data_IF_215194975619
#
_entry.id   IF_215194975619
#
_cell.length_a   1.000
_cell.length_b   1.000
_cell.length_c   1.000
_cell.angle_alpha   90.00
_cell.angle_beta   90.00
_cell.angle_gamma   90.00
#
_symmetry.space_group_name_H-M   'P 1'
#
loop_
_entity.id
_entity.type
_entity.pdbx_description
1 polymer ?
#
# COMPACT_ATOMS: atom_id res chain seq x y z
N UNK A 1 -3.08 -2.83 -4.87
CA UNK A 1 -3.53 -3.70 -5.50
C UNK A 1 -4.30 -4.75 -4.84
N UNK A 2 -4.54 -4.96 -3.19
CA UNK A 2 -4.97 -5.99 -2.56
C UNK A 2 -6.92 -6.37 -3.22
N UNK A 3 -7.01 -5.41 -3.76
CA UNK A 3 -9.17 -5.22 -3.98
C UNK A 3 -8.65 -6.67 -5.17
N UNK A 4 -8.11 -7.25 -5.71
CA UNK A 4 -7.82 -8.22 -6.61
C UNK A 4 -7.59 -9.40 -5.72
N UNK A 5 -7.50 -9.44 -4.46
CA UNK A 5 -7.61 -11.05 -3.64
C UNK A 5 -8.75 -11.78 -3.33
N UNK A 6 -9.86 -10.62 -4.18
CA UNK A 6 -11.23 -11.38 -3.97
C UNK A 6 -11.79 -10.33 -2.51
N UNK A 7 -11.38 -9.50 -2.15
CA UNK A 7 -11.64 -9.07 -0.65
C UNK A 7 -12.91 -7.93 -1.03
N UNK A 8 -12.62 -7.19 -2.35
CA UNK A 8 -14.26 -6.47 -2.82
C UNK A 8 -15.02 -7.11 -3.89
N UNK A 9 -15.13 -8.44 -3.75
CA UNK A 9 -15.72 -8.93 -4.87
C UNK A 9 -14.65 -9.67 -5.82
N UNK A 10 -15.69 -10.47 -7.11
CA UNK A 10 -15.27 -10.61 -8.15
C UNK A 10 -14.32 -9.62 -9.07
N UNK A 11 -14.07 -10.29 -10.14
CA UNK A 11 -12.78 -9.48 -10.99
C UNK A 11 -12.86 -9.95 -11.83
N UNK A 12 -12.73 -9.34 -13.35
CA UNK A 12 -12.12 -9.66 -14.62
C UNK A 12 -11.09 -9.33 -14.64
N UNK A 13 -10.55 -10.25 -15.42
CA UNK A 13 -8.59 -10.04 -15.45
C UNK A 13 -8.05 -8.95 -16.45
N UNK A 14 -9.18 -9.39 -17.54
CA UNK A 14 -9.07 -8.27 -18.98
C UNK A 14 -9.28 -6.80 -18.61
N UNK A 15 -10.45 -6.49 -18.30
CA UNK A 15 -10.97 -5.36 -17.45
C UNK A 15 -10.11 -4.57 -16.60
N UNK A 16 -9.82 -5.68 -15.68
CA UNK A 16 -8.54 -4.95 -14.82
C UNK A 16 -6.84 -4.09 -15.59
N UNK A 17 -6.52 -5.39 -16.27
CA UNK A 17 -5.53 -4.78 -17.10
C UNK A 17 -5.86 -3.18 -17.98
N UNK A 18 -6.79 -3.64 -18.28
CA UNK A 18 -7.21 -2.32 -19.58
C UNK A 18 -7.28 -1.25 -18.38
N UNK A 19 -8.03 -1.09 -17.06
CA UNK A 19 -8.12 -0.22 -16.22
C UNK A 19 -6.66 0.45 -15.51
N UNK A 20 -5.79 -0.21 -15.60
CA UNK A 20 -4.63 -0.41 -15.85
C UNK A 20 -3.44 0.45 -16.67
N UNK A 21 -3.82 0.28 -18.14
CA UNK A 21 -3.63 1.04 -18.75
C UNK A 21 -3.80 2.39 -18.69
N UNK A 22 -5.27 2.55 -18.39
CA UNK A 22 -5.64 3.84 -18.58
C UNK A 22 -4.98 4.18 -17.06
N UNK A 23 -5.04 3.47 -16.00
CA UNK A 23 -4.06 4.95 -15.21
C UNK A 23 -2.45 5.00 -15.39
N UNK A 24 -1.97 4.23 -15.90
CA UNK A 24 -0.75 4.72 -16.68
C UNK A 24 -0.95 5.68 -17.79
N UNK A 25 -1.81 5.95 -18.54
CA UNK A 25 -2.16 6.88 -19.76
C UNK A 25 -2.34 8.35 -18.64
N UNK A 26 -2.68 8.23 -17.15
CA UNK A 26 -3.61 9.68 -16.81
C UNK A 26 -1.92 9.72 -15.79
N UNK A 27 -1.13 8.96 -15.81
CA UNK A 27 0.56 9.46 -15.33
C UNK A 27 0.15 8.61 -14.20
N UNK A 28 -0.38 7.36 -13.61
CA UNK A 28 0.27 6.41 -12.32
C UNK A 28 0.41 5.79 -12.87
N UNK A 29 1.80 5.95 -12.52
CA UNK A 29 3.24 4.61 -12.65
C UNK A 29 3.65 3.97 -11.82
N UNK A 30 3.50 3.99 -10.31
CA UNK A 30 4.01 3.53 -9.51
C UNK A 30 2.63 2.41 -8.48
N UNK A 31 2.55 1.08 -8.61
CA UNK A 31 1.86 -0.03 -8.27
C UNK A 31 2.05 -0.37 -7.13
N UNK A 32 1.31 -0.77 -5.87
CA UNK A 32 1.09 -1.53 -4.54
C UNK A 32 0.77 -2.84 -4.95
N UNK A 33 1.81 -3.59 -4.78
CA UNK A 33 1.19 -5.08 -4.75
C UNK A 33 1.56 -5.94 -3.33
N UNK A 34 1.31 -7.39 -3.35
CA UNK A 34 1.78 -8.29 -2.25
C UNK A 34 2.08 -9.39 -2.87
N UNK A 35 2.64 -10.41 -2.55
CA UNK A 35 2.60 -12.13 -2.62
C UNK A 35 1.73 -12.73 -2.52
N UNK A 36 0.56 -12.28 -1.82
CA UNK A 36 -0.51 -12.94 -0.91
C UNK A 36 -1.84 -12.48 -1.29
N UNK A 37 -1.65 -11.46 -2.39
CA UNK A 37 -2.95 -10.42 -2.91
C UNK A 37 -3.46 -10.93 -4.17
N UNK A 38 -3.52 -12.42 -4.07
CA UNK A 38 -4.08 -13.77 -5.00
C UNK A 38 -3.38 -12.94 -6.38
N UNK A 39 -3.99 -12.75 -7.54
CA UNK A 39 -3.20 -12.98 -8.74
C UNK A 39 -2.84 -11.32 -8.77
N UNK A 40 -2.50 -10.51 -8.27
CA UNK A 40 -1.73 -9.39 -7.93
C UNK A 40 -0.71 -9.33 -9.01
N UNK A 41 0.68 -10.61 -8.23
CA UNK A 41 2.07 -10.50 -8.82
C UNK A 41 2.06 -10.57 -10.23
N UNK A 42 0.55 -11.66 -10.61
CA UNK A 42 0.79 -12.24 -11.96
C UNK A 42 0.05 -11.04 -13.51
N UNK A 43 -1.14 -10.24 -12.34
CA UNK A 43 -1.21 -9.17 -13.27
C UNK A 43 -0.08 -7.81 -13.54
N UNK A 44 0.36 -7.65 -12.54
CA UNK A 44 1.32 -6.63 -13.24
C UNK A 44 2.62 -7.37 -13.96
N UNK A 45 2.64 -8.42 -14.00
CA UNK A 45 2.97 -9.49 -15.05
C UNK A 45 2.99 -8.83 -16.80
N UNK A 46 1.03 -9.42 -16.85
CA UNK A 46 0.27 -9.28 -17.72
C UNK A 46 0.38 -7.64 -18.54
N UNK A 47 -0.23 -6.58 -17.32
CA UNK A 47 -0.23 -5.48 -17.55
C UNK A 47 1.45 -4.81 -18.42
N UNK A 48 2.50 -5.26 -17.62
CA UNK A 48 4.10 -4.94 -18.00
C UNK A 48 4.21 -5.49 -19.75
N UNK A 49 3.58 -6.60 -20.44
CA UNK A 49 3.70 -7.10 -21.22
C UNK A 49 2.56 -6.62 -22.48
N UNK A 50 1.36 -5.94 -21.93
CA UNK A 50 0.39 -4.94 -23.14
C UNK A 50 1.32 -3.64 -23.25
N UNK A 51 1.83 -3.31 -21.84
CA UNK A 51 2.23 -2.41 -22.04
C UNK A 51 3.12 -1.79 -22.43
N UNK A 52 4.30 -2.95 -22.85
CA UNK A 52 5.40 -3.14 -24.00
C UNK A 52 5.24 -3.22 -25.32
N UNK A 53 4.47 -3.89 -25.38
CA UNK A 53 3.61 -4.44 -26.98
C UNK A 53 3.06 -2.99 -27.18
N UNK A 54 2.18 -2.22 -26.38
CA UNK A 54 1.05 -1.06 -26.72
C UNK A 54 1.94 0.54 -26.92
N UNK A 55 2.77 0.55 -25.97
CA UNK A 55 3.12 1.89 -25.67
C UNK A 55 4.39 1.85 -25.26
N UNK A 56 5.34 0.88 -25.81
CA UNK A 56 7.13 0.41 -26.17
C UNK A 56 7.69 0.59 -24.52
N UNK A 57 8.99 0.42 -24.77
CA UNK A 57 9.84 0.01 -23.66
C UNK A 57 9.97 1.26 -22.61
N UNK A 58 9.92 2.72 -23.84
CA UNK A 58 10.19 3.59 -22.87
C UNK A 58 9.14 3.90 -22.01
N UNK A 59 7.63 4.11 -22.44
CA UNK A 59 6.74 4.04 -21.24
C UNK A 59 6.70 2.77 -20.42
N UNK A 60 7.38 1.18 -20.68
CA UNK A 60 7.48 0.36 -19.37
C UNK A 60 8.57 0.74 -18.60
N UNK A 61 9.42 1.49 -19.25
CA UNK A 61 10.61 1.74 -17.89
C UNK A 61 10.04 2.48 -16.83
N UNK A 62 9.31 3.77 -17.55
CA UNK A 62 8.56 4.27 -15.76
C UNK A 62 8.07 3.95 -15.21
N UNK A 63 7.41 2.68 -15.38
CA UNK A 63 6.49 1.59 -14.49
C UNK A 63 7.39 0.99 -13.05
N UNK A 64 6.84 1.35 -11.91
CA UNK A 64 8.01 1.15 -10.71
C UNK A 64 6.60 -0.06 -10.16
N UNK A 65 6.57 -1.44 -9.66
CA UNK A 65 6.14 -2.26 -9.17
C UNK A 65 6.51 -2.97 -7.40
N UNK A 66 5.83 -2.17 -6.41
CA UNK A 66 6.05 -2.45 -5.17
C UNK A 66 5.35 -4.21 -4.49
N UNK A 67 6.22 -5.12 -4.32
CA UNK A 67 5.72 -6.06 -4.11
C UNK A 67 6.04 -6.45 -2.46
N UNK A 68 5.16 -6.84 -1.81
CA UNK A 68 5.18 -7.62 -0.53
C UNK A 68 5.13 -8.75 -0.32
N UNK A 69 6.74 -9.51 0.79
CA UNK A 69 6.78 -10.68 1.13
C UNK A 69 6.34 -10.69 2.34
N UNK A 70 4.69 -11.82 2.62
CA UNK A 70 4.68 -11.97 3.94
C UNK A 70 4.73 -13.38 4.00
N UNK A 71 5.57 -13.71 4.64
CA UNK A 71 5.91 -15.15 5.28
C UNK A 71 4.76 -15.56 6.09
N UNK A 72 4.99 -17.15 6.49
CA UNK A 72 4.22 -17.61 7.03
C UNK A 72 5.47 -17.99 8.55
N UNK A 73 5.74 -17.68 9.37
CA UNK A 73 6.34 -18.18 10.34
C UNK A 73 6.66 -19.40 10.33
N UNK A 74 8.71 -19.13 10.58
CA UNK A 74 8.99 -20.44 10.19
C UNK A 74 10.29 -20.29 10.16
N UNK A 75 11.39 -20.91 10.48
CA UNK A 75 12.85 -21.08 10.27
C UNK A 75 13.15 -20.21 8.66
N UNK A 76 13.74 -18.86 8.79
CA UNK A 76 14.05 -18.06 7.60
C UNK A 76 15.20 -18.62 7.42
N UNK A 77 15.69 -19.67 6.25
CA UNK A 77 17.10 -19.72 5.67
C UNK A 77 17.29 -19.06 4.21
N UNK A 78 18.09 -19.21 3.84
CA UNK A 78 18.85 -18.33 2.44
C UNK A 78 17.89 -19.06 1.16
N UNK A 79 17.78 -20.72 1.56
CA UNK A 79 16.38 -21.26 0.53
C UNK A 79 15.38 -20.83 0.48
N UNK A 80 14.53 -20.35 1.25
CA UNK A 80 13.36 -20.23 2.05
C UNK A 80 13.05 -18.67 1.52
N UNK A 81 14.17 -17.58 1.86
CA UNK A 81 13.71 -16.48 1.03
C UNK A 81 14.15 -16.60 -0.18
N UNK A 82 15.35 -17.04 -0.87
CA UNK A 82 15.38 -16.97 -2.43
C UNK A 82 14.58 -18.00 -3.41
N UNK A 83 13.66 -18.65 -2.70
CA UNK A 83 12.73 -19.72 -3.58
C UNK A 83 11.74 -18.46 -3.64
N UNK A 84 11.08 -17.98 -2.19
CA UNK A 84 9.94 -16.82 -2.25
C UNK A 84 10.04 -15.42 -3.14
N UNK A 85 11.39 -14.87 -3.09
CA UNK A 85 11.23 -13.83 -4.36
C UNK A 85 11.39 -14.34 -5.76
N UNK A 86 12.20 -15.75 -6.06
CA UNK A 86 12.55 -15.95 -7.63
C UNK A 86 10.56 -16.08 -7.60
N UNK A 87 9.73 -16.58 -6.89
CA UNK A 87 8.49 -16.60 -7.25
C UNK A 87 7.83 -15.27 -7.68
N UNK A 88 8.08 -14.09 -6.87
CA UNK A 88 7.41 -13.07 -7.33
C UNK A 88 7.99 -12.44 -8.50
N UNK A 89 9.32 -12.35 -8.66
CA UNK A 89 10.14 -12.17 -9.71
C UNK A 89 9.54 -12.72 -10.86
N UNK A 90 9.13 -14.58 -10.78
CA UNK A 90 8.73 -14.82 -12.27
C UNK A 90 6.95 -14.39 -12.40
N UNK A 91 6.02 -14.18 -11.10
CA UNK A 91 5.15 -14.03 -11.86
C UNK A 91 4.91 -12.56 -11.90
N UNK A 92 5.75 -11.41 -11.82
CA UNK A 92 5.74 -9.80 -12.02
C UNK A 92 6.33 -10.21 -13.58
N UNK A 93 7.06 -10.77 -13.83
CA UNK A 93 7.98 -11.10 -15.21
C UNK A 93 9.16 -9.91 -15.15
N UNK A 94 10.09 -10.26 -13.96
CA UNK A 94 11.18 -9.38 -14.10
C UNK A 94 12.30 -9.79 -13.84
N UNK A 95 13.31 -9.15 -14.12
CA UNK A 95 14.46 -9.67 -13.30
C UNK A 95 15.36 -8.88 -12.30
N UNK A 96 14.62 -7.94 -11.89
CA UNK A 96 14.87 -7.45 -10.41
C UNK A 96 13.47 -6.88 -9.62
N UNK A 97 13.23 -6.91 -8.83
CA UNK A 97 12.21 -6.12 -8.20
C UNK A 97 12.64 -4.62 -7.62
N UNK A 98 11.68 -3.73 -7.93
CA UNK A 98 11.44 -2.22 -7.49
C UNK A 98 12.05 -1.95 -6.39
N UNK A 99 10.82 -2.46 -5.65
CA UNK A 99 10.86 -2.14 -4.07
C UNK A 99 10.07 -3.57 -3.69
N UNK A 100 10.64 -4.22 -2.69
CA UNK A 100 10.48 -5.73 -1.73
C UNK A 100 10.31 -4.99 -0.09
N UNK A 101 8.63 -4.82 -0.09
CA UNK A 101 8.74 -4.16 1.37
C UNK A 101 8.16 -5.85 2.13
N UNK A 102 8.83 -6.06 2.95
CA UNK A 102 8.89 -7.23 3.83
C UNK A 102 8.13 -7.07 5.15
N UNK A 103 7.04 -8.24 5.55
CA UNK A 103 6.11 -7.82 6.71
C UNK A 103 6.55 -9.17 7.69
N UNK A 104 6.10 -9.03 8.86
CA UNK A 104 6.11 -10.27 9.72
C UNK A 104 5.20 -10.15 10.47
N UNK A 105 4.51 -11.21 11.28
CA UNK A 105 3.60 -10.89 11.93
C UNK A 105 3.79 -11.12 13.42
N UNK A 106 4.73 -11.79 14.10
CA UNK A 106 4.90 -11.97 15.40
C UNK A 106 6.34 -11.27 16.08
N UNK A 107 6.34 -10.51 16.18
CA UNK A 107 7.76 -9.60 16.65
C UNK A 107 8.32 -9.50 18.02
N UNK A 108 8.42 -10.91 18.62
CA UNK A 108 8.95 -11.75 19.75
C UNK A 108 9.93 -12.69 18.80
N UNK A 109 9.09 -13.45 17.71
CA UNK A 109 10.43 -14.32 16.98
C UNK A 109 11.19 -13.08 16.41
N UNK A 110 12.68 -12.73 16.59
CA UNK A 110 13.43 -12.63 15.89
C UNK A 110 13.95 -12.76 14.19
N UNK A 111 13.08 -13.62 14.07
CA UNK A 111 13.46 -14.46 12.83
C UNK A 111 13.40 -13.59 11.68
N UNK A 112 12.85 -12.29 11.56
CA UNK A 112 12.87 -11.10 10.48
C UNK A 112 14.04 -10.93 10.73
N UNK A 113 15.38 -10.64 11.75
CA UNK A 113 16.27 -10.30 11.19
C UNK A 113 17.25 -11.39 10.51
N UNK A 114 16.92 -12.73 10.62
CA UNK A 114 17.78 -13.50 9.51
C UNK A 114 17.27 -13.44 7.90
N UNK A 115 15.66 -13.21 8.08
CA UNK A 115 15.16 -12.95 7.03
C UNK A 115 15.50 -11.55 6.23
N UNK A 116 15.54 -10.47 6.31
CA UNK A 116 15.98 -9.35 6.38
C UNK A 116 17.73 -9.58 6.01
N UNK A 117 18.57 -10.09 6.30
CA UNK A 117 19.84 -10.36 6.20
C UNK A 117 19.99 -11.38 4.93
N UNK A 118 19.09 -12.36 4.92
CA UNK A 118 19.13 -13.08 3.28
C UNK A 118 18.45 -12.17 2.40
N UNK A 119 17.70 -11.07 2.35
CA UNK A 119 17.24 -10.28 1.47
C UNK A 119 18.11 -9.48 1.15
N UNK A 120 18.96 -9.02 1.93
CA UNK A 120 20.12 -8.02 1.89
C UNK A 120 21.41 -8.78 1.08
N UNK A 121 21.23 -9.77 0.70
CA UNK A 121 22.22 -10.35 -0.05
C UNK A 121 21.41 -10.62 -1.27
N UNK A 122 20.50 -10.95 -1.29
CA UNK A 122 19.53 -10.77 -2.80
C UNK A 122 19.26 -9.49 -3.27
N UNK A 123 19.29 -8.30 -2.32
CA UNK A 123 19.51 -7.18 -3.21
C UNK A 123 21.04 -6.75 -3.74
N UNK A 124 21.95 -7.47 -3.24
CA UNK A 124 23.42 -7.62 -3.63
C UNK A 124 23.90 -8.00 -5.25
N UNK A 125 22.73 -9.36 -5.06
CA UNK A 125 23.13 -10.21 -6.09
C UNK A 125 21.91 -9.39 -7.23
N UNK A 126 21.45 -8.33 -6.88
CA UNK A 126 20.54 -7.54 -8.13
C UNK A 126 19.42 -8.09 -8.56
N UNK A 127 18.59 -8.90 -7.66
CA UNK A 127 17.81 -9.75 -7.11
C UNK A 127 16.22 -8.64 -7.20
N UNK A 128 16.63 -7.43 -6.01
CA UNK A 128 15.83 -6.43 -5.35
C UNK A 128 17.17 -5.32 -5.45
N UNK A 129 16.03 -4.50 -6.55
CA UNK A 129 16.74 -2.78 -5.88
C UNK A 129 16.75 -2.12 -4.89
N UNK A 130 15.73 -2.19 -4.41
CA UNK A 130 15.24 -1.11 -2.89
C UNK A 130 14.73 -2.44 -2.12
N UNK A 131 14.82 -2.14 -0.41
CA UNK A 131 14.24 -3.13 0.34
C UNK A 131 13.36 -2.23 0.84
N UNK A 132 12.41 -2.50 1.69
CA UNK A 132 11.52 -1.71 2.44
C UNK A 132 10.83 -2.79 3.58
N UNK A 133 9.91 -2.53 4.45
CA UNK A 133 9.26 -2.31 5.33
C UNK A 133 7.76 -2.55 5.57
N UNK A 134 6.95 -3.59 6.08
CA UNK A 134 5.53 -3.43 6.23
C UNK A 134 5.20 -3.34 7.56
N UNK A 135 4.06 -2.47 8.24
CA UNK A 135 3.77 -2.12 9.74
C UNK A 135 4.96 -2.38 10.80
N UNK A 136 6.29 -2.37 10.36
CA UNK A 136 7.31 -2.06 11.84
C UNK A 136 6.90 -1.43 12.70
N UNK A 137 6.99 -1.16 13.74
CA UNK A 137 7.04 -0.08 14.46
C UNK A 137 8.10 0.67 14.79
N UNK A 138 8.35 1.67 15.32
CA UNK A 138 10.04 2.31 15.55
C UNK A 138 10.98 1.76 16.47
N UNK A 139 10.21 0.63 17.50
CA UNK A 139 11.36 0.62 18.15
C UNK A 139 11.96 -0.73 17.41
N UNK A 140 11.38 -1.51 16.37
CA UNK A 140 12.19 -2.43 15.74
C UNK A 140 12.37 -2.55 14.38
N UNK A 141 12.34 -1.10 13.68
CA UNK A 141 12.71 -0.20 12.74
C UNK A 141 14.36 0.22 13.31
N UNK A 142 14.32 0.50 14.32
CA UNK A 142 16.00 1.14 15.23
C UNK A 142 16.48 -0.27 15.18
N UNK A 143 16.31 -1.61 15.61
CA UNK A 143 16.76 -2.49 15.55
C UNK A 143 16.94 -3.27 14.28
N UNK A 144 16.57 -3.14 13.64
CA UNK A 144 16.77 -3.72 12.35
C UNK A 144 17.94 -2.62 11.57
N UNK A 145 18.18 -1.21 11.48
CA UNK A 145 19.26 -0.54 11.97
C UNK A 145 20.45 -0.59 12.20
N UNK A 146 20.39 -0.87 14.03
CA UNK A 146 21.17 -1.57 14.16
C UNK A 146 22.36 -2.25 14.18
N UNK A 147 21.49 -3.90 13.23
CA UNK A 147 21.74 -4.82 12.91
C UNK A 147 22.51 -4.58 11.30
N UNK A 148 22.91 -3.17 10.74
CA UNK A 148 23.49 -2.79 9.82
C UNK A 148 22.33 -3.13 8.99
N UNK A 149 21.20 -3.57 8.74
CA UNK A 149 19.87 -3.45 7.78
C UNK A 149 19.64 -2.09 7.30
N UNK A 150 19.91 -1.77 5.50
CA UNK A 150 19.39 -0.85 4.86
C UNK A 150 17.98 -0.98 4.23
N UNK A 151 17.24 -0.02 5.09
CA UNK A 151 15.73 0.08 4.37
C UNK A 151 15.44 1.16 4.02
N UNK A 152 14.66 1.47 2.80
CA UNK A 152 14.28 2.80 2.46
C UNK A 152 12.55 3.25 2.70
N UNK A 153 11.96 2.20 3.19
CA UNK A 153 10.48 2.60 3.16
C UNK A 153 10.04 1.77 4.34
N UNK A 154 8.98 2.11 5.28
CA UNK A 154 8.20 1.36 5.75
C UNK A 154 6.61 2.08 5.43
N UNK A 155 6.45 0.67 4.99
CA UNK A 155 4.64 0.95 5.13
C UNK A 155 3.86 0.81 6.14
N UNK A 156 2.62 1.58 6.13
CA UNK A 156 2.35 2.34 7.72
C UNK A 156 0.72 2.13 7.37
N UNK A 157 -0.24 2.17 8.39
CA UNK A 157 -1.40 2.80 8.45
C UNK A 157 -1.44 4.37 8.66
N UNK A 158 -1.95 5.32 8.11
CA UNK A 158 -1.51 6.95 8.35
C UNK A 158 -3.15 7.37 7.90
N UNK A 159 -3.88 8.13 8.40
CA UNK A 159 -4.73 8.78 8.12
C UNK A 159 -5.39 9.78 8.91
N UNK A 160 -5.98 10.61 8.81
CA UNK A 160 -6.77 12.09 9.61
C UNK A 160 -7.22 11.48 11.30
N UNK A 161 -8.04 9.67 11.38
CA UNK A 161 -7.99 9.08 12.53
C UNK A 161 -6.91 8.01 12.58
N UNK A 162 -6.09 8.01 12.15
CA UNK A 162 -5.05 7.10 12.85
C UNK A 162 -3.71 7.80 12.60
N UNK A 163 -3.28 8.74 13.89
CA UNK A 163 -1.95 9.40 13.59
C UNK A 163 -0.30 8.79 14.54
N UNK A 164 -0.95 7.65 14.49
CA UNK A 164 0.09 6.77 15.25
C UNK A 164 1.48 6.65 15.36
N UNK A 165 1.79 7.06 13.55
CA UNK A 165 2.69 7.84 13.37
C UNK A 165 3.69 8.63 13.64
N UNK A 166 2.74 9.81 13.96
CA UNK A 166 3.36 11.25 14.22
C UNK A 166 3.49 10.81 15.84
N UNK A 167 3.66 9.59 16.05
CA UNK A 167 4.02 9.93 17.68
C UNK A 167 5.69 9.75 17.96
N UNK A 168 6.35 8.56 17.11
CA UNK A 168 7.57 8.67 17.09
C UNK A 168 8.39 8.31 15.88
N UNK A 169 6.96 7.98 14.58
CA UNK A 169 7.93 6.76 13.76
C UNK A 169 8.02 7.84 12.61
N UNK A 170 7.42 9.13 12.33
CA UNK A 170 7.76 10.33 11.14
C UNK A 170 8.94 10.61 11.61
N UNK A 171 9.31 11.22 12.77
CA UNK A 171 10.68 11.52 13.51
C UNK A 171 11.42 10.86 13.13
N UNK A 172 11.93 9.51 13.94
CA UNK A 172 12.65 8.42 13.78
C UNK A 172 12.74 8.30 12.05
N UNK A 173 12.00 8.04 11.30
CA UNK A 173 12.08 7.86 10.09
C UNK A 173 12.44 9.21 8.85
N UNK A 174 12.32 10.14 8.95
CA UNK A 174 12.97 12.00 8.97
C UNK A 174 14.41 11.99 9.28
N UNK A 175 14.95 11.54 10.40
CA UNK A 175 16.05 11.24 10.99
C UNK A 175 17.16 10.51 10.37
N UNK A 176 16.34 9.39 9.65
CA UNK A 176 17.36 8.07 8.93
C UNK A 176 17.03 8.06 7.36
N UNK A 177 16.23 9.10 7.17
CA UNK A 177 15.87 8.68 5.64
C UNK A 177 15.07 7.69 4.87
N UNK A 178 14.24 7.41 5.48
CA UNK A 178 13.10 6.62 5.27
C UNK A 178 11.98 6.91 5.25
N UNK A 179 11.55 6.92 4.48
CA UNK A 179 9.96 7.15 3.39
C UNK A 179 9.54 6.51 4.32
N UNK A 180 7.79 6.81 4.55
CA UNK A 180 6.61 6.31 4.73
C UNK A 180 5.78 5.97 3.79
N UNK A 181 5.29 5.20 3.30
CA UNK A 181 4.47 4.91 2.53
C UNK A 181 3.14 4.75 3.26
N UNK A 182 2.12 5.43 3.16
CA UNK A 182 0.88 5.33 4.26
C UNK A 182 -0.58 4.73 3.61
N UNK A 183 -1.09 3.75 3.70
CA UNK A 183 -2.10 3.11 3.43
C UNK A 183 -3.18 3.30 4.13
N UNK A 184 -4.38 3.25 4.32
CA UNK A 184 -5.61 3.75 4.51
C UNK A 184 -6.07 5.20 4.84
N UNK A 185 -5.13 6.03 4.15
CA UNK A 185 -5.79 7.49 4.13
C UNK A 185 -7.02 7.84 4.13
N UNK A 186 -7.52 7.48 3.14
CA UNK A 186 -8.81 7.76 2.91
C UNK A 186 -9.68 7.14 3.49
N UNK A 187 -9.44 5.95 4.63
CA UNK A 187 -10.70 5.13 5.35
C UNK A 187 -11.48 4.13 4.70
N UNK A 188 -11.03 3.56 3.41
CA UNK A 188 -11.62 2.90 2.90
C UNK A 188 -12.84 3.14 1.62
N UNK A 189 -12.50 4.31 1.51
CA UNK A 189 -13.38 5.51 1.06
C UNK A 189 -14.38 6.55 1.61
N UNK A 190 -14.32 5.92 3.17
CA UNK A 190 -15.36 6.50 3.62
C UNK A 190 -15.28 8.07 4.08
N UNK A 191 -13.61 8.70 4.04
CA UNK A 191 -13.35 9.95 3.84
C UNK A 191 -13.49 10.46 2.39
N UNK A 192 -15.14 10.90 1.69
CA UNK A 192 -15.34 11.12 0.56
C UNK A 192 -16.97 12.02 0.80
N UNK A 193 -16.89 13.13 0.08
CA UNK A 193 -18.56 13.46 -0.28
C UNK A 193 -20.26 12.66 -0.17
N UNK A 194 -19.55 10.83 -0.50
CA UNK A 194 -20.55 10.33 -0.73
C UNK A 194 -21.06 10.36 0.95
N UNK A 195 -20.55 10.20 2.00
CA UNK A 195 -21.01 9.90 3.41
C UNK A 195 -20.92 11.09 4.32
N UNK A 196 -20.67 12.27 3.59
CA UNK A 196 -21.31 13.25 4.43
C UNK A 196 -22.80 13.71 4.70
N UNK A 197 -23.09 14.20 5.39
CA UNK A 197 -24.96 14.19 6.03
C UNK A 197 -25.47 13.02 5.99
N UNK A 198 -24.99 12.04 5.32
CA UNK A 198 -25.47 10.65 5.41
C UNK A 198 -25.49 10.01 6.92
N UNK A 199 -26.53 9.09 7.18
CA UNK A 199 -26.76 8.30 8.28
C UNK A 199 -25.89 7.35 8.16
N UNK A 200 -25.46 6.49 9.77
CA UNK A 200 -24.33 6.11 9.83
C UNK A 200 -24.85 4.72 9.03
N UNK A 201 -23.37 3.63 8.41
CA UNK A 201 -23.52 2.87 7.10
C UNK A 201 -24.08 1.46 8.53
N UNK A 202 -25.47 0.59 8.00
CA UNK A 202 -25.30 -0.50 8.46
C UNK A 202 -24.45 -1.59 7.65
N UNK A 203 -24.56 -2.71 8.50
CA UNK A 203 -23.83 -4.17 8.00
C UNK A 203 -23.76 -4.15 6.48
N UNK A 204 -25.02 -3.89 5.82
CA UNK A 204 -25.33 -4.42 4.18
C UNK A 204 -24.49 -3.26 3.47
N UNK A 205 -24.35 -2.06 3.99
CA UNK A 205 -23.92 -0.70 3.01
C UNK A 205 -22.08 -1.59 3.40
N UNK A 206 -21.68 -1.79 3.99
CA UNK A 206 -19.83 -2.12 4.09
C UNK A 206 -19.75 -3.41 3.63
N UNK A 207 -19.88 -3.49 2.47
CA UNK A 207 -19.64 -4.54 1.47
C UNK A 207 -18.56 -4.93 1.02
N UNK A 208 -17.45 -4.24 1.38
CA UNK A 208 -16.07 -4.79 1.28
C UNK A 208 -15.39 -4.48 2.61
N UNK A 209 -14.31 -5.98 2.76
CA UNK A 209 -13.24 -5.67 3.78
C UNK A 209 -12.52 -4.68 4.30
N UNK A 210 -12.39 -3.46 3.12
CA UNK A 210 -12.39 -1.94 3.70
C UNK A 210 -12.60 -1.05 4.31
N UNK A 211 -14.31 -1.00 4.04
CA UNK A 211 -15.33 -0.26 4.35
C UNK A 211 -15.74 -0.95 5.85
N UNK A 212 -15.87 -2.24 6.06
CA UNK A 212 -16.38 -2.87 7.60
C UNK A 212 -14.51 -2.44 8.25
N UNK A 213 -13.50 -2.78 7.91
CA UNK A 213 -12.27 -2.16 8.55
C UNK A 213 -12.31 -0.93 9.05
N UNK A 214 -12.52 -0.40 8.38
CA UNK A 214 -12.57 1.47 8.53
C UNK A 214 -13.27 1.95 9.27
N UNK A 215 -14.60 1.62 9.23
CA UNK A 215 -15.49 1.92 10.06
C UNK A 215 -15.33 0.95 11.26
N UNK A 216 -15.07 0.13 11.62
CA UNK A 216 -14.61 0.09 12.69
C UNK A 216 -13.40 0.95 13.95
N UNK A 217 -12.72 1.01 12.70
CA UNK A 217 -11.83 2.53 13.46
C UNK A 217 -12.53 3.87 14.05
N UNK A 218 -13.05 4.32 13.15
CA UNK A 218 -14.02 5.28 13.07
C UNK A 218 -14.42 5.31 14.23
N UNK A 219 -15.89 3.80 14.86
CA UNK A 219 -16.47 3.44 15.88
C UNK A 219 -15.13 3.51 17.53
N UNK A 220 -14.36 3.48 17.05
CA UNK A 220 -12.82 3.36 18.06
C UNK A 220 -12.38 4.85 18.41
N UNK A 221 -12.64 5.24 17.08
CA UNK A 221 -12.18 7.08 17.34
C UNK A 221 -13.13 8.02 17.95
N UNK A 222 -14.20 7.77 17.91
CA UNK A 222 -15.30 8.78 18.76
C UNK A 222 -16.41 8.73 17.94
N UNK A 223 -17.04 7.80 17.07
CA UNK A 223 -18.35 7.12 16.60
C UNK A 223 -18.33 7.90 15.36
N UNK A 224 -19.64 7.86 14.90
CA UNK A 224 -20.18 8.22 13.59
C UNK A 224 -20.52 9.70 13.61
N UNK A 225 -21.19 10.15 14.84
CA UNK A 225 -20.83 11.73 14.63
C UNK A 225 -20.01 12.28 15.01
N UNK A 226 -19.08 11.55 15.45
CA UNK A 226 -17.42 12.60 15.43
C UNK A 226 -17.12 12.74 14.11
N UNK A 227 -17.06 11.66 13.29
CA UNK A 227 -16.46 11.40 11.73
C UNK A 227 -17.72 12.36 10.94
N UNK A 228 -19.06 12.90 11.39
CA UNK A 228 -19.44 13.47 10.05
C UNK A 228 -19.01 15.18 10.63
N UNK A 229 -18.68 15.95 11.91
CA UNK A 229 -17.64 16.35 12.05
C UNK A 229 -16.84 16.48 11.34
N UNK A 230 -15.71 15.63 11.20
CA UNK A 230 -14.37 15.81 10.27
C UNK A 230 -15.00 16.05 8.80
N UNK A 231 -15.78 14.86 8.62
CA UNK A 231 -16.49 15.06 7.12
C UNK A 231 -17.09 16.81 6.63
N UNK A 232 -17.50 17.13 7.70
CA UNK A 232 -18.10 18.51 7.14
C UNK A 232 -16.67 19.69 7.38
N UNK A 233 -16.25 19.57 8.11
CA UNK A 233 -14.57 20.52 7.99
C UNK A 233 -13.71 20.41 7.37
N UNK A 234 -13.62 19.02 6.55
CA UNK A 234 -12.88 19.02 5.32
C UNK A 234 -14.02 18.99 3.98
N UNK A 235 -14.97 19.19 4.12
CA UNK A 235 -15.70 19.53 2.90
C UNK A 235 -15.46 21.26 2.55
N UNK A 236 -15.25 22.33 3.98
CA UNK A 236 -15.41 23.72 3.94
C UNK A 236 -14.06 23.90 3.13
N UNK A 237 -12.84 22.59 3.84
CA UNK A 237 -11.45 23.04 3.17
C UNK A 237 -11.27 23.12 1.71
N UNK A 238 -12.26 21.64 0.96
CA UNK A 238 -12.34 20.98 0.15
C UNK A 238 -12.92 22.19 -0.70
N UNK A 239 -14.10 23.07 -0.39
CA UNK A 239 -15.07 24.10 -0.70
C UNK A 239 -13.87 25.34 -1.68
N UNK A 240 -13.15 25.90 -0.50
CA UNK A 240 -12.36 26.71 -0.55
C UNK A 240 -10.86 26.57 -1.37
N UNK A 241 -10.86 25.43 -1.39
CA UNK A 241 -10.05 25.30 -2.72
C UNK A 241 -10.24 24.58 -3.89
N UNK A 242 -11.46 24.50 -4.37
CA UNK A 242 -11.57 23.78 -5.45
C UNK A 242 -11.79 22.56 -5.96
N UNK A 243 -11.61 21.14 -4.61
CA UNK A 243 -10.95 20.19 -4.37
C UNK A 243 -12.00 19.14 -3.88
N UNK A 244 -11.83 17.67 -3.59
CA UNK A 244 -12.66 17.08 -3.26
C UNK A 244 -12.10 16.76 -1.64
N UNK A 245 -13.05 16.41 -0.39
CA UNK A 245 -12.77 15.80 1.14
C UNK A 245 -11.29 14.37 0.36
N UNK A 246 -11.35 13.85 -0.16
CA UNK A 246 -10.83 12.79 -0.60
C UNK A 246 -9.04 13.46 -0.83
N UNK A 247 -9.27 14.70 -1.73
CA UNK A 247 -7.94 15.45 -2.07
C UNK A 247 -7.49 15.97 -0.88
N UNK A 248 -8.37 16.84 0.20
CA UNK A 248 -7.88 17.34 1.18
C UNK A 248 -6.98 16.16 2.16
N UNK A 249 -7.82 15.32 2.52
CA UNK A 249 -7.05 14.15 3.37
C UNK A 249 -5.70 13.35 2.98
N UNK A 250 -5.56 13.17 1.80
CA UNK A 250 -4.65 13.27 0.96
C UNK A 250 -3.66 13.95 0.86
N UNK A 251 -3.75 15.20 0.87
CA UNK A 251 -2.92 16.30 1.11
C UNK A 251 -2.06 15.85 2.63
N UNK A 252 -2.97 16.35 3.51
CA UNK A 252 -3.01 16.50 4.61
C UNK A 252 -1.67 15.51 4.77
N UNK A 253 -2.05 14.08 4.68
CA UNK A 253 -1.11 13.33 5.06
C UNK A 253 0.34 12.79 4.15
N UNK A 254 0.25 13.53 3.16
CA UNK A 254 1.49 14.16 1.89
C UNK A 254 2.11 15.27 2.76
N UNK A 255 1.51 15.85 3.07
CA UNK A 255 2.69 17.19 4.26
C UNK A 255 3.30 16.48 5.07
N UNK A 256 3.28 15.28 5.56
CA UNK A 256 3.73 14.84 6.47
C UNK A 256 5.09 14.30 7.11
N UNK A 257 5.96 15.02 8.28
CA UNK A 257 6.97 14.89 7.86
C UNK A 257 7.30 13.06 7.22
N UNK A 258 8.54 12.69 6.61
CA UNK A 258 8.94 11.44 6.47
C UNK A 258 7.93 10.92 5.26
N UNK A 259 6.66 11.08 4.71
CA UNK A 259 5.51 10.61 3.84
C UNK A 259 6.26 10.71 2.75
N UNK A 260 6.64 9.64 2.28
CA UNK A 260 7.28 9.67 0.58
C UNK A 260 5.72 9.30 -0.54
N UNK A 261 5.00 8.69 0.13
CA UNK A 261 3.43 8.71 -0.76
C UNK A 261 2.59 8.03 0.03
N UNK A 262 1.52 8.37 -0.71
CA UNK A 262 0.60 7.53 -0.31
C UNK A 262 -0.76 6.57 -1.41
N UNK A 263 -0.79 5.44 -0.52
CA UNK A 263 -1.34 4.10 -1.41
C UNK A 263 -2.95 4.58 -1.56
N UNK A 264 -3.57 5.18 -2.81
CA UNK A 264 -4.88 4.92 -3.21
C UNK A 264 -5.38 3.44 -3.57
N UNK A 265 -6.10 2.97 -2.98
CA UNK A 265 -7.22 1.78 -3.17
C UNK A 265 -7.46 2.56 -4.48
N UNK A 266 -7.55 1.05 -5.94
CA UNK A 266 -8.85 1.76 -7.04
C UNK A 266 -9.11 0.39 -7.67
N UNK A 267 -10.65 0.57 -7.66
CA UNK A 267 -11.49 -0.68 -7.95
C UNK A 267 -11.12 -1.39 -9.47
N UNK A 268 -10.08 -2.04 -9.79
CA UNK A 268 -9.86 -2.61 -11.02
C UNK A 268 -10.74 -3.42 -11.40
N UNK A 269 -10.97 -3.09 -12.38
CA UNK A 269 -12.24 -4.60 -13.81
C UNK A 269 -13.36 -5.02 -13.11
N UNK A 270 -14.19 -3.97 -12.07
CA UNK A 270 -15.57 -4.18 -11.78
C UNK A 270 -16.44 -2.87 -12.76
N UNK A 271 -16.90 -3.92 -13.62
CA UNK A 271 -17.75 -2.79 -14.33
C UNK A 271 -19.36 -2.19 -14.12
N UNK A 272 -19.16 -2.15 -12.35
CA UNK A 272 -20.26 -1.54 -12.31
C UNK A 272 -20.29 -0.49 -10.87
N UNK A 273 -19.19 0.70 -10.75
CA UNK A 273 -19.53 2.04 -10.54
C UNK A 273 -19.32 3.33 -11.16
N UNK A 274 -20.28 3.08 -12.22
CA UNK A 274 -20.74 4.58 -12.80
C UNK A 274 -20.91 5.00 -11.37
N UNK A 275 -20.56 6.35 -10.89
CA UNK A 275 -20.96 7.45 -9.78
C UNK A 275 -19.91 7.34 -8.74
#
# INVERSE_FOLDING_TARGET
MWQVSGAHGPIDPRAAISSMLAYQDAGFTTWDLADHYGPAEDFIGEFRRQLASSRGEETLSSIQAFTKWVPHPRRMTPQVVAESIARSLRRMDVATLDLLQFHWWEYQDTGYLDALTHLTQLQEEGKIRRLGLTNFDTERLKRILDHGIKVVSNQVQFSLIDRRPEVEMSRFCQEHGIGLLTYGTLCGGLLSEKYLGQPEPGRSALNTASLSKYKQMIDAWGGWSLFQELLATLKVIADNHGVTIANVAVRYILNRPAVAGVIIGVRLGVSEHRE
#
